data_IF_677816632783
#
_entry.id   IF_677816632783
#
_cell.length_a   1.000
_cell.length_b   1.000
_cell.length_c   1.000
_cell.angle_alpha   90.00
_cell.angle_beta   90.00
_cell.angle_gamma   90.00
#
_symmetry.space_group_name_H-M   'P 1'
#
loop_
_entity.id
_entity.type
_entity.pdbx_description
1 polymer ?
#
# COMPACT_ATOMS: atom_id res chain seq x y z
N UNK A 1 6.86 0.02 0.86
CA UNK A 1 6.44 -1.35 0.43
C UNK A 1 5.01 -1.61 0.90
N UNK A 2 4.09 -0.77 0.53
CA UNK A 2 2.67 -0.97 0.96
C UNK A 2 1.79 -1.30 -0.24
N UNK A 3 1.95 -0.57 -1.32
CA UNK A 3 1.11 -0.84 -2.53
C UNK A 3 1.43 -2.22 -3.12
N UNK A 4 2.49 -2.84 -2.67
CA UNK A 4 2.85 -4.18 -3.21
C UNK A 4 1.83 -5.23 -2.78
N UNK A 5 0.96 -4.90 -1.85
CA UNK A 5 -0.05 -5.90 -1.40
C UNK A 5 -1.44 -5.50 -1.89
N UNK A 6 -1.51 -4.51 -2.72
CA UNK A 6 -2.84 -4.06 -3.25
C UNK A 6 -3.82 -3.78 -2.10
N UNK A 7 -3.34 -3.65 -0.89
CA UNK A 7 -4.25 -3.38 0.25
C UNK A 7 -3.82 -2.10 0.97
N UNK A 8 -2.58 -1.71 0.79
CA UNK A 8 -2.08 -0.47 1.45
C UNK A 8 -2.08 0.67 0.43
N UNK A 9 -3.22 1.25 0.17
CA UNK A 9 -3.29 2.36 -0.83
C UNK A 9 -3.16 3.72 -0.11
N UNK A 10 -3.76 3.83 1.04
CA UNK A 10 -3.71 5.12 1.79
C UNK A 10 -2.26 5.57 1.97
N UNK A 11 -1.52 4.90 2.80
CA UNK A 11 -0.09 5.29 3.02
C UNK A 11 0.69 5.28 1.70
N UNK A 12 0.26 4.49 0.76
CA UNK A 12 0.99 4.44 -0.54
C UNK A 12 1.15 5.85 -1.11
N UNK A 13 0.10 6.61 -1.12
CA UNK A 13 0.18 8.00 -1.66
C UNK A 13 0.69 7.97 -3.10
#
# INVERSE_FOLDING_TARGET
GCCSDVRCRYRCR
#
